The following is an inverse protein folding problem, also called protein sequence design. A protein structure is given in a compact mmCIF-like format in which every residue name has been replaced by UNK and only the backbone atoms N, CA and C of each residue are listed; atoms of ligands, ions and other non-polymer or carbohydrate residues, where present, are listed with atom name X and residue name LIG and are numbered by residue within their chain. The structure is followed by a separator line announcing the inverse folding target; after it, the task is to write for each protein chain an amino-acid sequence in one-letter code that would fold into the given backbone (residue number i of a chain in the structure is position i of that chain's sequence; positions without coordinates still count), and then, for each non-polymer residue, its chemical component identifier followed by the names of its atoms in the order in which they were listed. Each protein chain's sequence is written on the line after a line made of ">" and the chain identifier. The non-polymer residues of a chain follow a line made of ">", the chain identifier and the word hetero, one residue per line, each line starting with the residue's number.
data_IF_815282569388
#
_entry.id   IF_815282569388
#
_cell.length_a   1.000
_cell.length_b   1.000
_cell.length_c   1.000
_cell.angle_alpha   90.00
_cell.angle_beta   90.00
_cell.angle_gamma   90.00
#
_symmetry.space_group_name_H-M   'P 1'
#
loop_
_entity.id
_entity.type
_entity.pdbx_description
1 polymer ?
#
# COMPACT_ATOMS: atom_id res chain seq x y z
N UNK A 1 -14.02 -24.75 -14.91
CA UNK A 1 -12.81 -23.54 -14.79
C UNK A 1 -13.75 -22.78 -13.39
N UNK A 2 -13.26 -22.68 -12.23
CA UNK A 2 -13.39 -21.60 -11.01
C UNK A 2 -13.35 -20.22 -12.15
N UNK A 3 -14.89 -19.78 -12.37
CA UNK A 3 -14.68 -17.89 -12.56
C UNK A 3 -13.97 -17.60 -11.54
N UNK A 4 -12.38 -16.87 -11.45
CA UNK A 4 -11.85 -16.11 -10.31
C UNK A 4 -11.98 -15.13 -10.77
N UNK A 5 -13.08 -14.64 -9.51
CA UNK A 5 -13.17 -12.94 -8.83
C UNK A 5 -12.27 -12.22 -9.70
N UNK A 6 -11.29 -11.93 -8.99
CA UNK A 6 -10.14 -11.56 -9.15
C UNK A 6 -9.50 -11.66 -10.51
N UNK A 7 -9.61 -10.86 -11.26
CA UNK A 7 -8.67 -11.09 -12.81
C UNK A 7 -7.21 -10.72 -12.27
N UNK A 8 -6.29 -11.71 -13.12
CA UNK A 8 -4.78 -11.37 -13.45
C UNK A 8 -4.88 -11.31 -14.78
N UNK A 9 -3.36 -10.08 -14.49
CA UNK A 9 -2.92 -9.26 -15.79
C UNK A 9 -1.80 -9.34 -15.93
N UNK A 10 -1.36 -9.97 -16.91
CA UNK A 10 -0.20 -10.11 -17.56
C UNK A 10 0.80 -9.11 -17.77
N UNK A 11 1.97 -8.64 -17.12
CA UNK A 11 2.81 -7.72 -17.38
C UNK A 11 3.96 -7.54 -17.91
N UNK A 12 4.10 -8.84 -18.88
CA UNK A 12 5.06 -9.23 -19.30
C UNK A 12 5.65 -7.90 -20.88
N UNK A 13 4.83 -7.87 -21.49
CA UNK A 13 4.91 -6.86 -22.55
C UNK A 13 4.87 -5.76 -22.55
N UNK A 14 4.32 -5.03 -21.03
CA UNK A 14 4.52 -3.89 -20.53
C UNK A 14 6.27 -3.29 -19.76
N UNK A 15 6.70 -4.85 -19.26
CA UNK A 15 7.54 -4.50 -18.73
C UNK A 15 8.66 -4.66 -19.83
N UNK A 16 8.67 -4.98 -20.90
CA UNK A 16 9.35 -5.58 -21.71
C UNK A 16 9.69 -4.59 -22.81
N UNK A 17 8.24 -3.82 -23.38
CA UNK A 17 8.62 -2.58 -24.28
C UNK A 17 7.52 -1.01 -23.77
N UNK A 18 7.94 -0.93 -22.53
CA UNK A 18 7.07 0.18 -22.27
C UNK A 18 5.70 0.65 -22.47
N UNK A 19 5.33 1.56 -21.92
CA UNK A 19 3.95 2.21 -21.42
C UNK A 19 4.19 2.74 -22.99
N UNK A 20 4.73 3.30 -23.99
CA UNK A 20 4.01 3.58 -25.30
C UNK A 20 4.11 2.43 -26.39
N UNK A 21 4.42 1.27 -26.55
CA UNK A 21 4.14 0.17 -26.67
C UNK A 21 2.44 -0.31 -27.56
N UNK A 22 2.52 -1.01 -28.30
CA UNK A 22 0.87 -1.17 -28.90
C UNK A 22 -0.06 -2.07 -27.61
N UNK A 23 0.99 -3.01 -27.03
CA UNK A 23 0.57 -3.89 -26.32
C UNK A 23 0.23 -2.77 -24.74
N UNK A 24 0.56 -1.94 -24.65
CA UNK A 24 0.08 -1.18 -23.61
C UNK A 24 -1.24 -0.42 -23.59
N UNK A 25 -2.35 -0.29 -24.82
CA UNK A 25 -3.67 -0.28 -24.43
C UNK A 25 -4.45 -0.92 -23.93
N UNK A 26 -3.86 -2.51 -24.59
CA UNK A 26 -4.58 -3.49 -24.12
C UNK A 26 -4.62 -3.74 -22.27
N UNK A 27 -3.58 -3.24 -22.29
CA UNK A 27 -2.80 -3.65 -20.71
C UNK A 27 -4.15 -2.69 -20.13
N UNK A 28 -3.54 -1.48 -20.21
CA UNK A 28 -4.45 -0.15 -20.17
C UNK A 28 -5.62 -0.59 -19.71
N UNK A 29 -6.95 -1.02 -20.83
CA UNK A 29 -8.13 -1.51 -20.82
C UNK A 29 -8.49 -2.29 -19.88
N UNK A 30 -7.39 -3.91 -19.42
CA UNK A 30 -7.65 -4.49 -18.52
C UNK A 30 -7.27 -3.90 -17.20
N UNK A 31 -6.53 -3.16 -16.74
CA UNK A 31 -6.15 -2.67 -15.79
C UNK A 31 -7.67 -1.36 -15.19
N UNK A 32 -8.28 -1.12 -16.18
CA UNK A 32 -9.58 0.23 -15.95
C UNK A 32 -10.24 -0.85 -15.60
N UNK A 33 -10.56 -1.45 -16.38
CA UNK A 33 -12.34 -2.75 -16.27
C UNK A 33 -11.85 -3.37 -15.01
N UNK A 34 -11.10 -4.37 -14.57
CA UNK A 34 -10.71 -4.41 -12.79
C UNK A 34 -10.75 -3.11 -12.06
N UNK A 35 -10.37 -2.01 -12.04
CA UNK A 35 -10.49 -0.53 -11.37
C UNK A 35 -11.40 -0.77 -11.35
N UNK A 36 -12.14 -0.26 -12.02
CA UNK A 36 -13.83 -0.28 -12.21
C UNK A 36 -14.63 -0.88 -11.69
N UNK A 37 -14.74 -1.86 -12.37
CA UNK A 37 -15.90 -2.92 -11.73
C UNK A 37 -15.44 -3.62 -10.25
N UNK A 38 -14.25 -3.52 -10.09
CA UNK A 38 -13.99 -4.77 -8.52
C UNK A 38 -12.70 -3.81 -8.22
N UNK A 39 -12.47 -3.05 -8.25
CA UNK A 39 -11.05 -1.98 -7.76
C UNK A 39 -9.72 -3.18 -7.25
N UNK A 40 -10.08 -4.35 -7.69
CA UNK A 40 -8.92 -5.16 -7.55
C UNK A 40 -8.27 -6.59 -8.52
N UNK A 41 -7.00 -6.57 -8.67
CA UNK A 41 -6.77 -7.18 -9.60
C UNK A 41 -5.28 -8.12 -8.89
N UNK A 42 -4.58 -9.10 -9.64
CA UNK A 42 -3.34 -9.43 -9.24
C UNK A 42 -2.58 -9.09 -10.89
N UNK A 43 -1.31 -8.85 -10.53
CA UNK A 43 -0.52 -8.61 -11.48
C UNK A 43 0.89 -9.96 -11.70
N UNK A 44 1.20 -10.37 -12.70
CA UNK A 44 2.51 -11.36 -12.83
C UNK A 44 3.23 -10.84 -14.01
N UNK A 45 4.37 -11.49 -13.98
CA UNK A 45 5.68 -11.03 -15.12
C UNK A 45 5.63 -9.58 -14.58
N UNK A 46 5.72 -9.02 -13.55
CA UNK A 46 5.71 -7.33 -13.12
C UNK A 46 7.43 -7.18 -13.00
N UNK A 47 8.20 -7.68 -13.05
CA UNK A 47 9.59 -7.69 -13.14
C UNK A 47 10.60 -7.47 -12.18
N UNK A 48 9.95 -7.52 -11.09
CA UNK A 48 10.37 -7.42 -9.31
C UNK A 48 11.02 -9.02 -8.87
N UNK A 49 12.18 -8.91 -9.21
CA UNK A 49 12.64 -10.14 -8.55
C UNK A 49 12.41 -11.05 -7.44
N UNK A 50 11.42 -12.25 -7.80
CA UNK A 50 11.24 -12.46 -6.38
C UNK A 50 12.40 -13.48 -5.23
N UNK A 51 13.67 -13.19 -5.78
CA UNK A 51 14.71 -13.52 -5.25
C UNK A 51 14.66 -12.20 -4.15
N UNK A 52 14.27 -11.12 -4.28
CA UNK A 52 14.61 -9.69 -3.63
C UNK A 52 12.97 -9.92 -2.52
N UNK A 53 12.28 -10.71 -2.21
CA UNK A 53 11.07 -10.80 -1.58
C UNK A 53 11.41 -11.41 -0.89
N UNK A 54 11.90 -12.84 -0.99
CA UNK A 54 12.44 -13.84 -0.06
C UNK A 54 13.83 -13.58 1.05
N UNK A 55 14.34 -12.43 0.38
CA UNK A 55 15.78 -11.77 1.18
C UNK A 55 14.61 -10.99 2.07
N UNK A 56 13.81 -9.85 1.39
CA UNK A 56 12.76 -9.22 2.83
C UNK A 56 11.96 -9.90 3.57
N UNK A 57 11.55 -10.93 2.60
CA UNK A 57 10.59 -11.83 4.17
C UNK A 57 11.80 -12.15 5.27
N UNK A 58 12.94 -12.35 5.04
CA UNK A 58 13.92 -13.04 5.81
C UNK A 58 14.55 -11.63 7.10
N UNK A 59 14.63 -10.43 6.21
CA UNK A 59 14.89 -9.21 6.80
C UNK A 59 14.01 -8.93 8.27
N UNK A 60 12.22 -8.77 7.23
CA UNK A 60 10.90 -8.81 8.00
C UNK A 60 11.10 -9.77 9.49
N UNK A 61 11.50 -10.98 9.22
CA UNK A 61 11.22 -11.90 10.28
C UNK A 61 12.28 -11.48 11.49
N UNK A 62 14.00 -11.71 10.99
CA UNK A 62 14.71 -10.74 11.82
C UNK A 62 14.42 -9.81 13.32
N UNK A 63 13.52 -8.72 12.44
CA UNK A 63 13.13 -7.40 13.23
C UNK A 63 11.47 -8.25 14.18
N UNK A 64 10.45 -8.70 13.44
CA UNK A 64 9.65 -9.28 14.27
C UNK A 64 9.96 -10.21 15.75
N UNK A 65 11.18 -11.12 15.23
CA UNK A 65 11.49 -12.26 16.27
C UNK A 65 12.40 -11.19 17.65
N UNK A 66 12.87 -9.85 17.42
CA UNK A 66 13.14 -9.49 18.51
C UNK A 66 12.37 -9.05 19.75
N UNK A 67 13.09 -9.04 21.33
CA UNK A 67 12.17 -8.46 22.31
C UNK A 67 11.02 -7.55 21.83
N UNK A 68 9.94 -7.80 22.19
CA UNK A 68 9.48 -6.28 22.24
C UNK A 68 9.94 -5.37 22.97
N UNK A 69 10.67 -4.95 23.84
CA UNK A 69 11.60 -3.65 24.57
C UNK A 69 12.52 -3.16 23.21
N UNK A 70 13.28 -4.17 22.33
CA UNK A 70 14.06 -3.89 21.12
C UNK A 70 13.45 -3.03 20.24
N UNK A 71 11.89 -3.33 19.77
CA UNK A 71 10.85 -3.14 18.39
C UNK A 71 10.88 -1.90 19.33
N UNK A 72 10.10 -1.50 20.32
CA UNK A 72 9.36 -0.28 20.73
C UNK A 72 10.04 0.98 20.59
N UNK A 73 11.23 0.70 20.97
CA UNK A 73 12.41 2.11 20.84
C UNK A 73 12.42 2.42 19.33
N UNK A 74 11.91 1.94 18.56
CA UNK A 74 11.55 2.96 16.88
C UNK A 74 9.72 2.80 16.46
N UNK A 75 9.25 2.72 17.33
CA UNK A 75 7.32 3.08 18.22
C UNK A 75 7.55 4.31 17.64
N UNK A 76 6.15 4.74 17.09
CA UNK A 76 5.08 6.20 16.93
C UNK A 76 5.30 6.53 18.55
N UNK A 77 5.05 7.97 18.77
CA UNK A 77 5.01 8.19 20.28
C UNK A 77 4.29 7.85 21.27
N UNK A 78 2.87 7.65 20.80
CA UNK A 78 1.95 6.63 21.17
C UNK A 78 2.14 5.38 21.96
N UNK A 79 3.25 5.22 21.58
CA UNK A 79 3.50 3.82 22.33
C UNK A 79 5.58 4.03 22.71
N UNK A 80 5.95 5.11 22.18
CA UNK A 80 6.91 5.74 22.61
C UNK A 80 7.43 6.92 22.60
N UNK A 81 7.24 7.70 24.25
CA UNK A 81 7.33 9.21 24.62
C UNK A 81 8.46 10.04 24.34
N UNK A 82 9.99 9.16 23.87
CA UNK A 82 11.06 9.25 23.46
C UNK A 82 11.44 9.72 22.48
N UNK A 83 10.35 9.53 21.41
CA UNK A 83 10.62 9.58 19.88
C UNK A 83 9.74 11.07 19.31
N UNK A 84 9.88 11.49 18.22
CA UNK A 84 9.05 12.86 17.63
C UNK A 84 8.75 12.21 16.52
N UNK A 85 8.47 10.46 15.86
CA UNK A 85 7.64 10.23 15.35
C UNK A 85 6.56 9.93 15.30
N UNK A 86 5.35 10.44 14.30
CA UNK A 86 3.95 9.96 14.21
C UNK A 86 3.29 8.80 13.69
N UNK A 87 3.95 8.68 12.64
CA UNK A 87 3.10 7.86 11.25
C UNK A 87 3.99 6.74 10.94
N UNK A 88 5.32 7.03 11.32
CA UNK A 88 6.09 5.60 11.01
C UNK A 88 7.11 4.80 12.13
N UNK A 89 7.38 3.41 12.10
CA UNK A 89 8.10 2.90 12.87
C UNK A 89 7.08 1.62 13.12
N UNK A 90 7.35 0.91 14.39
CA UNK A 90 6.95 0.05 14.94
C UNK A 90 5.72 0.29 15.82
N UNK A 91 4.82 -0.29 15.25
CA UNK A 91 3.31 -0.93 15.95
C UNK A 91 2.92 -1.94 16.36
N UNK A 92 2.87 -2.34 17.82
CA UNK A 92 2.59 -3.33 18.43
C UNK A 92 1.53 -3.94 18.62
N UNK A 93 1.35 -5.65 18.90
CA UNK A 93 0.24 -6.27 18.38
C UNK A 93 -1.00 -6.31 19.20
N UNK A 94 -0.85 -5.08 20.37
CA UNK A 94 -1.75 -5.02 21.72
C UNK A 94 -2.62 -3.94 21.15
N UNK A 95 -2.40 -3.57 19.70
CA UNK A 95 -3.78 -2.87 19.71
C UNK A 95 -4.83 -3.77 18.55
N UNK A 96 -4.56 -4.42 17.49
CA UNK A 96 -5.18 -5.21 16.53
C UNK A 96 -4.80 -6.72 16.36
N UNK A 97 -3.97 -7.34 17.36
CA UNK A 97 -3.36 -8.45 17.13
C UNK A 97 -2.34 -8.48 15.83
N UNK A 98 -1.86 -7.65 15.13
CA UNK A 98 -0.90 -7.69 14.14
C UNK A 98 0.54 -7.04 14.68
N UNK A 99 1.14 -6.98 14.32
CA UNK A 99 2.34 -6.09 14.55
C UNK A 99 2.61 -5.39 13.12
N UNK A 100 2.97 -4.33 13.36
CA UNK A 100 3.31 -3.68 11.49
C UNK A 100 4.78 -3.12 11.89
N UNK A 101 5.40 -2.82 10.84
CA UNK A 101 6.59 -1.62 10.62
C UNK A 101 6.37 -0.96 9.05
N UNK A 102 6.46 0.42 9.18
CA UNK A 102 6.27 1.12 8.65
C UNK A 102 7.55 2.04 7.81
N UNK A 103 7.96 2.06 7.25
CA UNK A 103 9.21 2.82 6.67
C UNK A 103 8.51 3.71 5.42
N UNK A 104 9.21 4.62 5.39
CA UNK A 104 8.93 5.87 4.39
C UNK A 104 9.67 5.95 3.20
N UNK A 105 9.94 7.09 2.59
CA UNK A 105 10.92 7.06 1.43
C UNK A 105 12.29 6.77 1.69
N UNK A 106 13.70 6.10 1.39
CA UNK A 106 14.32 6.08 2.08
C UNK A 106 15.66 7.17 1.42
N UNK A 107 14.77 8.09 0.21
CA UNK A 107 15.79 8.84 0.12
C UNK A 107 15.70 10.14 0.64
N UNK A 108 14.37 9.93 1.82
CA UNK A 108 14.63 11.06 2.76
C UNK A 108 15.54 11.37 3.67
N UNK A 109 16.21 11.93 4.28
CA UNK A 109 17.08 12.43 4.91
C UNK A 109 17.20 13.83 6.09
N UNK A 110 17.61 13.86 7.41
CA UNK A 110 17.47 14.79 8.16
C UNK A 110 17.44 16.72 7.56
N UNK A 111 18.71 16.55 6.87
CA UNK A 111 18.94 17.91 6.00
C UNK A 111 17.64 18.42 4.71
N UNK A 112 16.80 17.49 4.78
CA UNK A 112 16.06 17.73 3.74
C UNK A 112 14.41 18.34 4.38
N UNK A 113 14.99 18.44 5.33
CA UNK A 113 13.57 18.88 6.87
C UNK A 113 13.14 20.29 6.42
N UNK A 114 13.27 21.00 5.70
CA UNK A 114 13.16 22.30 4.94
C UNK A 114 12.60 22.64 3.69
N UNK A 115 12.38 21.67 3.39
CA UNK A 115 11.94 21.05 1.90
C UNK A 115 10.24 19.96 1.89
N UNK A 116 10.30 19.54 2.95
CA UNK A 116 9.30 18.55 3.31
C UNK A 116 7.95 19.57 4.03
N UNK A 117 6.99 18.89 3.99
CA UNK A 117 6.17 19.52 4.90
C UNK A 117 6.73 18.90 6.68
N UNK A 118 6.54 20.22 7.29
CA UNK A 118 6.90 19.63 8.99
C UNK A 118 5.74 18.73 9.41
N UNK A 119 4.27 18.56 8.83
CA UNK A 119 3.33 17.58 9.42
C UNK A 119 3.69 16.25 8.95
N UNK A 120 4.68 15.53 7.88
CA UNK A 120 4.81 14.64 7.47
C UNK A 120 5.80 13.87 7.25
N UNK A 121 7.13 15.23 7.66
CA UNK A 121 8.42 14.91 7.70
C UNK A 121 8.54 13.70 8.90
N UNK A 122 9.20 12.60 8.24
CA UNK A 122 9.88 11.78 9.45
C UNK A 122 10.64 10.65 8.73
N UNK A 123 11.50 11.05 8.94
CA UNK A 123 12.97 10.21 8.57
C UNK A 123 13.40 8.51 9.18
N UNK A 124 13.56 7.62 8.50
CA UNK A 124 13.18 6.51 9.09
C UNK A 124 14.35 6.08 9.68
N UNK A 125 14.45 5.23 10.38
CA UNK A 125 15.20 4.77 11.30
C UNK A 125 16.36 3.73 11.29
N UNK A 126 17.25 3.75 11.52
CA UNK A 126 18.92 3.64 11.48
C UNK A 126 18.63 2.04 11.95
N UNK A 127 18.52 1.11 11.09
CA UNK A 127 18.58 -0.63 11.66
C UNK A 127 19.67 -1.39 10.85
N UNK A 128 20.60 -0.35 11.05
CA UNK A 128 21.95 -1.22 10.77
C UNK A 128 22.42 -2.24 11.63
N UNK A 129 21.96 -2.48 12.91
CA UNK A 129 22.24 -2.88 14.41
C UNK A 129 21.55 -4.24 13.79
N UNK A 130 20.72 -4.02 13.17
CA UNK A 130 19.80 -5.86 12.91
C UNK A 130 20.72 -6.34 11.82
N UNK A 131 20.80 -5.39 10.89
CA UNK A 131 21.32 -6.19 9.58
C UNK A 131 22.23 -4.83 9.16
N UNK A 132 23.17 -5.08 8.43
CA UNK A 132 24.50 -4.13 7.83
C UNK A 132 23.69 -4.39 6.47
N UNK A 133 23.02 -4.79 5.57
CA UNK A 133 22.15 -4.80 4.58
C UNK A 133 21.08 -4.46 4.73
N UNK A 134 20.26 -3.82 5.98
CA UNK A 134 18.84 -3.20 5.96
C UNK A 134 18.66 -2.36 5.10
N UNK A 135 19.57 -1.07 5.48
CA UNK A 135 19.50 -0.13 4.35
C UNK A 135 19.42 -0.22 3.13
N UNK A 136 20.50 -0.70 2.27
CA UNK A 136 20.56 -1.52 0.96
C UNK A 136 19.25 -2.29 0.33
N UNK A 137 19.16 -3.51 1.22
CA UNK A 137 17.68 -4.48 1.41
C UNK A 137 16.31 -3.69 0.61
N UNK A 138 16.10 -2.43 1.33
CA UNK A 138 15.16 -1.80 2.08
C UNK A 138 14.89 -0.96 0.89
N UNK A 139 16.17 -0.06 0.51
CA UNK A 139 16.21 0.99 -0.52
C UNK A 139 15.56 0.28 -1.77
N UNK A 140 16.57 -1.09 -2.06
CA UNK A 140 16.51 -1.47 -3.70
C UNK A 140 14.87 -2.42 -3.65
N UNK A 141 13.94 -2.63 -2.55
CA UNK A 141 12.83 -3.23 -2.93
C UNK A 141 11.97 -2.13 -3.01
N UNK A 142 12.30 -0.65 -2.33
CA UNK A 142 11.35 0.39 -1.94
C UNK A 142 11.41 0.71 -3.66
N UNK A 143 12.82 1.09 -3.98
CA UNK A 143 12.45 1.39 -5.79
C UNK A 143 11.96 0.42 -6.50
N UNK A 144 11.85 -0.53 -6.46
CA UNK A 144 11.20 -1.60 -7.03
C UNK A 144 9.92 -1.29 -7.28
N UNK A 145 9.06 -1.06 -6.15
CA UNK A 145 7.88 -1.04 -6.06
C UNK A 145 7.72 0.24 -6.33
N UNK A 146 8.42 1.47 -6.32
CA UNK A 146 8.21 2.51 -6.72
C UNK A 146 8.09 2.40 -8.39
N UNK A 147 9.03 1.55 -8.97
CA UNK A 147 9.08 1.79 -10.63
C UNK A 147 7.57 1.53 -11.24
N UNK A 148 7.36 0.23 -10.53
CA UNK A 148 6.22 -0.44 -10.88
C UNK A 148 5.04 0.10 -10.47
N UNK A 149 4.84 1.20 -9.15
CA UNK A 149 3.23 1.45 -9.27
C UNK A 149 3.68 2.84 -10.03
N UNK A 150 4.91 3.78 -10.53
CA UNK A 150 5.15 4.67 -11.78
C UNK A 150 4.48 3.71 -12.68
N UNK A 151 5.09 2.66 -13.28
CA UNK A 151 4.86 1.95 -14.63
C UNK A 151 3.21 1.63 -14.42
N UNK A 152 2.97 1.28 -13.37
CA UNK A 152 0.82 1.33 -13.52
C UNK A 152 0.26 2.09 -13.41
N UNK A 153 0.79 2.93 -12.75
CA UNK A 153 -0.19 4.93 -12.54
C UNK A 153 -0.27 5.01 -14.15
N UNK A 154 1.21 5.25 -14.71
CA UNK A 154 1.31 5.93 -15.84
C UNK A 154 0.15 4.99 -16.88
N UNK A 155 0.19 3.70 -17.03
CA UNK A 155 -0.97 2.98 -17.50
C UNK A 155 -2.42 3.29 -17.23
N UNK A 156 -2.70 3.70 -15.96
CA UNK A 156 -4.27 3.77 -15.61
C UNK A 156 -4.10 5.43 -16.43
N UNK A 157 -3.44 6.40 -16.28
CA UNK A 157 -3.10 7.63 -16.83
C UNK A 157 -3.51 8.17 -18.43
N UNK A 158 -2.90 6.76 -19.02
CA UNK A 158 -3.29 6.86 -20.21
C UNK A 158 -4.73 6.47 -20.95
N UNK A 159 -5.47 5.48 -20.19
CA UNK A 159 -6.79 5.59 -20.26
C UNK A 159 -7.57 6.85 -20.30
N UNK A 160 -7.32 8.15 -19.76
CA UNK A 160 -7.87 9.19 -19.63
C UNK A 160 -7.37 10.22 -20.62
N UNK A 161 -5.99 10.39 -19.76
CA UNK A 161 -4.85 11.43 -21.16
C UNK A 161 -3.83 11.13 -21.49
N UNK A 162 -3.55 10.94 -22.62
CA UNK A 162 -2.27 11.40 -22.99
C UNK A 162 -1.25 12.24 -22.08
N UNK A 163 -1.46 13.11 -21.54
CA UNK A 163 -0.76 13.39 -20.72
C UNK A 163 0.40 12.63 -19.79
N UNK A 164 1.20 12.00 -19.69
CA UNK A 164 1.62 11.14 -19.07
C UNK A 164 2.61 11.92 -17.73
N UNK A 165 2.83 13.14 -18.42
CA UNK A 165 3.83 13.96 -16.82
C UNK A 165 3.21 13.73 -15.82
N UNK A 166 1.75 13.94 -15.46
CA UNK A 166 1.05 13.92 -14.18
C UNK A 166 1.69 13.13 -13.41
N UNK A 167 1.86 12.04 -13.64
CA UNK A 167 2.58 10.87 -12.74
C UNK A 167 4.07 11.32 -12.15
N UNK A 168 4.66 11.97 -13.29
CA UNK A 168 6.06 12.58 -12.22
C UNK A 168 5.85 13.98 -12.05
N UNK A 169 4.93 14.13 -11.82
CA UNK A 169 4.16 15.39 -10.96
C UNK A 169 3.79 15.14 -9.59
N UNK A 170 3.15 13.92 -9.67
CA UNK A 170 2.77 13.47 -8.65
C UNK A 170 3.54 12.74 -7.32
N UNK A 171 4.33 11.84 -8.47
CA UNK A 171 5.75 11.09 -7.54
C UNK A 171 6.86 11.92 -7.58
N UNK A 172 7.08 13.30 -6.90
CA UNK A 172 8.23 13.40 -6.89
C UNK A 172 9.08 13.07 -5.51
N UNK A 173 9.84 12.18 -5.63
CA UNK A 173 10.92 11.67 -4.40
C UNK A 173 11.74 12.48 -4.18
N UNK A 174 11.78 13.01 -2.41
CA UNK A 174 11.62 12.03 -1.22
C UNK A 174 10.24 12.71 -0.88
N UNK A 175 9.43 13.61 -1.60
CA UNK A 175 7.93 14.37 -1.86
C UNK A 175 7.42 12.92 -1.16
N UNK A 176 7.26 11.97 -1.83
CA UNK A 176 6.16 11.28 -1.38
C UNK A 176 5.81 10.74 -0.35
N UNK A 177 4.66 10.52 0.16
CA UNK A 177 3.98 10.01 1.46
C UNK A 177 4.47 8.03 1.35
N UNK A 178 4.55 7.46 -0.20
CA UNK A 178 4.38 5.79 0.05
C UNK A 178 5.64 5.45 1.14
N UNK A 179 4.73 4.31 1.64
CA UNK A 179 4.94 3.84 2.75
C UNK A 179 5.05 2.08 2.50
N UNK A 180 6.24 1.22 3.07
CA UNK A 180 6.79 0.00 2.66
C UNK A 180 6.39 -0.39 4.33
N UNK A 181 5.21 -0.95 4.21
CA UNK A 181 4.60 -1.83 5.76
C UNK A 181 4.87 -3.18 5.63
N UNK A 182 5.38 -3.64 6.43
CA UNK A 182 5.45 -5.09 6.73
C UNK A 182 4.32 -5.44 8.15
N UNK A 183 3.55 -6.48 7.53
CA UNK A 183 2.68 -6.68 8.95
C UNK A 183 2.96 -8.19 8.86
N UNK A 184 2.86 -8.66 10.33
CA UNK A 184 3.35 -9.76 11.02
C UNK A 184 1.82 -9.74 11.94
N UNK A 185 1.56 -11.24 11.87
CA UNK A 185 0.33 -11.91 12.31
C UNK A 185 0.91 -12.98 12.95
N UNK A 186 1.05 -13.45 14.42
CA UNK A 186 2.11 -13.80 15.41
C UNK A 186 0.98 -15.06 15.25
N UNK A 187 1.42 -16.17 15.72
CA UNK A 187 0.32 -17.51 16.06
C UNK A 187 -0.23 -16.98 16.73
N UNK A 188 -1.35 -17.14 17.35
CA UNK A 188 -2.38 -16.67 18.02
C UNK A 188 -3.61 -17.86 18.43
N UNK A 189 -4.18 -18.04 19.34
CA UNK A 189 -5.23 -19.04 19.60
C UNK A 189 -6.11 -18.77 19.20
N UNK A 190 -6.63 -17.06 19.81
CA UNK A 190 -7.85 -16.35 19.55
C UNK A 190 -8.04 -15.58 18.76
N UNK A 191 -8.82 -14.36 17.91
CA UNK A 191 -9.04 -13.62 17.06
C UNK A 191 -9.19 -12.50 17.89
N UNK A 192 -8.46 -11.31 17.30
CA UNK A 192 -8.62 -10.43 18.15
C UNK A 192 -10.35 -9.19 17.67
N UNK A 193 -10.54 -9.55 16.82
CA UNK A 193 -12.05 -9.15 15.96
C UNK A 193 -12.79 -10.09 16.18
N UNK A 194 -14.29 -10.21 15.64
CA UNK A 194 -15.25 -10.55 15.28
C UNK A 194 -15.85 -9.59 14.75
N UNK A 195 -16.19 -10.15 12.80
CA UNK A 195 -16.82 -9.06 11.93
C UNK A 195 -18.58 -8.50 12.77
N UNK A 196 -18.81 -7.40 13.23
CA UNK A 196 -20.20 -7.56 12.98
C UNK A 196 -20.90 -7.67 12.32
N UNK A 197 -20.59 -7.83 10.93
CA UNK A 197 -21.68 -7.99 9.51
C UNK A 197 -21.96 -9.53 9.51
N UNK A 198 -21.05 -10.57 9.58
CA UNK A 198 -21.11 -12.00 9.37
C UNK A 198 -20.71 -12.99 10.19
N UNK A 199 -20.31 -12.14 11.48
CA UNK A 199 -19.56 -12.96 12.46
C UNK A 199 -18.20 -13.79 12.22
N UNK A 200 -17.60 -13.48 10.89
CA UNK A 200 -16.14 -14.21 11.07
C UNK A 200 -14.93 -13.14 12.07
N UNK A 201 -14.52 -14.20 12.20
CA UNK A 201 -13.11 -14.32 12.60
C UNK A 201 -11.88 -13.12 12.08
N UNK A 202 -11.74 -11.93 12.17
CA UNK A 202 -10.38 -11.33 11.83
C UNK A 202 -9.07 -10.74 11.79
N UNK A 203 -8.38 -10.87 11.11
CA UNK A 203 -6.97 -10.50 11.20
C UNK A 203 -6.51 -9.56 11.10
N UNK A 204 -7.09 -8.73 9.86
CA UNK A 204 -7.67 -7.22 10.06
C UNK A 204 -8.47 -6.86 9.61
N UNK A 205 -9.15 -5.92 10.32
CA UNK A 205 -10.37 -5.27 10.10
C UNK A 205 -10.93 -4.94 8.64
N UNK A 206 -12.39 -4.65 8.13
CA UNK A 206 -12.49 -4.05 6.44
C UNK A 206 -12.74 -2.87 6.89
N UNK A 207 -11.85 -2.54 5.62
CA UNK A 207 -11.75 -1.13 5.43
C UNK A 207 -10.79 -0.81 4.03
N UNK A 208 -11.13 0.29 3.20
CA UNK A 208 -10.24 0.83 2.20
C UNK A 208 -8.96 1.74 2.62
N UNK A 209 -7.95 1.47 1.35
CA UNK A 209 -6.48 2.22 1.38
C UNK A 209 -7.20 3.68 0.73
N UNK A 210 -6.20 4.41 1.74
CA UNK A 210 -6.04 5.85 1.15
C UNK A 210 -5.76 6.24 0.13
N UNK A 211 -4.12 5.72 -0.35
CA UNK A 211 -3.68 5.89 -1.44
C UNK A 211 -4.32 5.96 -2.80
N UNK A 212 -3.36 5.98 -3.61
CA UNK A 212 -3.64 5.98 -5.46
C UNK A 212 -3.72 4.39 -5.40
N UNK A 213 -2.83 3.68 -4.74
CA UNK A 213 -2.71 2.17 -5.15
C UNK A 213 -2.38 1.50 -4.13
N UNK A 214 -2.44 0.25 -4.04
CA UNK A 214 -1.26 -0.27 -2.81
C UNK A 214 -0.37 -1.78 -3.77
N UNK A 215 0.49 -1.88 -3.54
CA UNK A 215 1.08 -3.13 -3.95
C UNK A 215 1.43 -4.04 -2.91
N UNK A 216 0.30 -5.07 -2.82
CA UNK A 216 1.06 -6.24 -1.72
C UNK A 216 1.36 -7.58 -2.29
N UNK A 217 2.16 -7.49 -1.61
CA UNK A 217 2.85 -9.15 -1.48
C UNK A 217 2.18 -10.27 -0.49
N UNK A 218 1.28 -10.88 -0.44
CA UNK A 218 1.02 -12.13 0.78
C UNK A 218 1.91 -13.07 0.34
N UNK A 219 2.26 -14.17 1.69
CA UNK A 219 2.25 -15.15 2.12
C UNK A 219 1.76 -16.26 1.68
N UNK A 220 1.93 -17.67 1.88
CA UNK A 220 1.17 -18.82 1.47
C UNK A 220 -0.31 -19.08 2.00
N UNK A 221 -0.44 -18.54 3.32
CA UNK A 221 -1.43 -18.43 4.11
C UNK A 221 -2.45 -17.76 3.65
N UNK A 222 -2.66 -16.68 2.33
CA UNK A 222 -3.73 -16.05 2.13
C UNK A 222 -4.28 -15.18 2.99
N UNK A 223 -6.01 -15.51 3.05
CA UNK A 223 -6.69 -15.09 3.93
C UNK A 223 -7.49 -13.47 3.18
N UNK A 224 -6.94 -12.32 2.36
CA UNK A 224 -6.97 -11.90 2.34
C UNK A 224 -8.21 -12.09 1.65
N UNK A 225 -9.87 -10.56 1.74
CA UNK A 225 -10.99 -11.07 1.16
C UNK A 225 -11.22 -9.85 0.25
N UNK A 226 -12.19 -9.65 -0.78
CA UNK A 226 -12.90 -8.44 -1.42
C UNK A 226 -13.94 -8.38 -1.47
N UNK A 227 -14.60 -7.66 -1.20
CA UNK A 227 -16.21 -7.39 -0.62
C UNK A 227 -16.65 -7.07 -1.88
N UNK A 228 -17.44 -7.87 -2.64
CA UNK A 228 -18.32 -7.23 -4.23
C UNK A 228 -18.75 -5.95 -4.17
N UNK A 229 -18.96 -4.70 -4.15
CA UNK A 229 -19.74 -3.94 -4.02
C UNK A 229 -21.15 -3.87 -4.45
N UNK A 230 -21.62 -4.65 -5.29
CA UNK A 230 -23.02 -4.73 -5.62
C UNK A 230 -23.67 -5.62 -4.68
N UNK A 231 -23.13 -7.11 -4.09
CA UNK A 231 -23.57 -8.13 -4.20
C UNK A 231 -23.47 -8.00 -2.66
N UNK A 232 -22.41 -7.28 -2.03
CA UNK A 232 -21.77 -7.41 -0.22
C UNK A 232 -21.01 -8.29 -0.34
N UNK A 233 -21.04 -9.55 -1.13
CA UNK A 233 -20.29 -10.52 -0.91
C UNK A 233 -19.18 -10.71 -0.95
N UNK A 234 -18.26 -11.47 -0.25
CA UNK A 234 -16.34 -11.76 0.29
C UNK A 234 -15.99 -12.69 -0.83
N UNK A 235 -15.31 -12.16 -1.14
CA UNK A 235 -14.31 -13.24 -2.22
C UNK A 235 -12.77 -13.61 -1.81
N UNK A 236 -12.69 -14.52 -1.57
CA UNK A 236 -10.75 -14.51 -1.55
C UNK A 236 -9.92 -14.16 -2.87
N UNK A 237 -8.91 -13.22 -2.65
CA UNK A 237 -7.73 -13.39 -3.33
C UNK A 237 -7.24 -14.38 -3.36
N UNK A 238 -6.93 -15.42 -4.25
CA UNK A 238 -6.05 -16.31 -4.14
C UNK A 238 -4.31 -15.76 -4.01
N UNK A 239 -3.89 -16.90 -3.62
CA UNK A 239 -1.98 -16.42 -3.30
C UNK A 239 -1.84 -17.29 -4.74
N UNK A 240 -0.67 -16.48 -4.95
CA UNK A 240 0.12 -16.80 -6.14
C UNK A 240 1.78 -16.38 -5.47
N UNK A 241 2.48 -16.69 -5.53
CA UNK A 241 4.00 -16.65 -4.89
C UNK A 241 4.86 -15.51 -6.59
N UNK A 242 3.95 -15.78 -7.59
CA UNK A 242 4.28 -14.55 -8.66
C UNK A 242 3.62 -13.70 -8.88
N UNK A 243 2.87 -13.46 -8.11
CA UNK A 243 2.04 -11.78 -8.23
C UNK A 243 2.20 -10.90 -7.08
N UNK A 244 2.11 -10.17 -7.18
CA UNK A 244 1.59 -9.13 -6.56
C UNK A 244 0.19 -9.07 -6.50
N UNK A 245 -0.64 -8.67 -5.50
CA UNK A 245 -1.88 -7.70 -5.63
C UNK A 245 -2.02 -6.58 -5.56
N UNK A 246 -2.83 -5.92 -6.86
CA UNK A 246 -3.06 -4.26 -6.50
C UNK A 246 -4.41 -4.07 -5.95
N UNK A 247 -5.46 -2.98 -5.15
CA UNK A 247 -5.92 -2.50 -5.07
C UNK A 247 -6.05 -0.90 -5.05
N UNK A 248 -7.02 -0.35 -5.50
CA UNK A 248 -7.13 0.88 -5.95
C UNK A 248 -7.44 1.84 -4.52
N UNK A 249 -7.11 3.07 -4.44
CA UNK A 249 -7.34 3.70 -3.12
C UNK A 249 -8.22 4.77 -3.36
N UNK A 250 -8.46 5.51 -2.16
CA UNK A 250 -9.40 6.57 -2.19
C UNK A 250 -8.94 7.78 -2.74
N UNK A 251 -7.76 8.20 -2.53
CA UNK A 251 -7.10 9.04 -3.88
C UNK A 251 -7.10 8.90 -5.37
N UNK A 252 -7.28 7.77 -5.33
CA UNK A 252 -7.22 7.12 -6.94
C UNK A 252 -8.70 7.62 -7.32
N UNK A 253 -9.26 7.13 -6.41
CA UNK A 253 -11.26 7.53 -6.26
C UNK A 253 -11.47 8.91 -6.47
N UNK A 254 -10.99 9.24 -6.06
CA UNK A 254 -11.06 11.10 -5.88
C UNK A 254 -10.03 11.30 -7.57
N UNK A 255 -9.07 11.42 -7.83
CA UNK A 255 -8.63 11.73 -8.69
C UNK A 255 -8.94 10.86 -9.96
N UNK A 256 -9.73 10.61 -10.31
CA UNK A 256 -10.79 9.51 -11.32
C UNK A 256 -12.30 9.98 -10.93
N UNK A 257 -12.56 11.04 -9.89
CA UNK A 257 -14.03 11.54 -9.91
C UNK A 257 -15.10 10.56 -10.04
N UNK A 258 -14.93 9.61 -9.03
CA UNK A 258 -15.40 8.28 -8.77
C UNK A 258 -15.62 7.05 -9.89
N UNK A 259 -14.74 7.01 -10.72
CA UNK A 259 -14.84 5.96 -12.16
C UNK A 259 -14.08 4.56 -11.34
N UNK A 260 -12.54 5.09 -10.55
CA UNK A 260 -12.22 3.56 -10.20
C UNK A 260 -12.32 3.87 -8.53
N UNK A 261 -13.10 2.66 -8.08
CA UNK A 261 -13.01 2.92 -6.67
C UNK A 261 -12.50 1.97 -5.85
N UNK A 262 -12.02 2.86 -5.21
CA UNK A 262 -11.73 1.88 -3.47
C UNK A 262 -12.78 0.77 -3.19
N UNK A 263 -12.65 -0.91 -2.74
CA UNK A 263 -12.79 -1.50 -2.59
C UNK A 263 -12.74 -2.15 -0.72
N UNK A 264 -13.59 -2.19 0.14
CA UNK A 264 -13.34 -2.86 1.17
C UNK A 264 -12.95 -4.29 0.72
N UNK A 265 -12.23 -4.41 1.60
CA UNK A 265 -11.27 -5.89 2.03
C UNK A 265 -10.98 -5.77 3.45
N UNK A 266 -10.80 -7.26 3.54
CA UNK A 266 -10.64 -7.31 4.84
C UNK A 266 -9.40 -8.84 5.30
N UNK A 267 -8.64 -8.87 6.13
CA UNK A 267 -7.83 -10.28 6.05
C UNK A 267 -8.66 -11.12 6.95
N UNK A 268 -9.05 -12.53 6.74
CA UNK A 268 -9.30 -13.23 7.62
C UNK A 268 -8.16 -13.66 8.82
N UNK A 269 -8.68 -14.38 9.88
CA UNK A 269 -7.80 -14.52 11.17
C UNK A 269 -7.61 -15.85 10.66
N UNK A 270 -5.93 -16.23 11.17
CA UNK A 270 -5.55 -17.80 10.78
C UNK A 270 -4.66 -17.28 12.24
N UNK A 271 -4.94 -18.82 12.71
CA UNK A 271 -3.85 -19.36 14.20
C UNK A 271 -2.40 -19.76 13.48
N UNK A 272 -1.94 -19.34 12.05
CA UNK A 272 -0.55 -19.73 12.14
C UNK A 272 -0.24 -17.99 11.78
N UNK A 273 1.62 -18.48 11.98
CA UNK A 273 1.86 -16.90 11.71
C UNK A 273 1.82 -16.43 10.05
N UNK A 274 1.89 -15.44 9.82
CA UNK A 274 1.34 -14.74 8.73
C UNK A 274 2.15 -13.54 8.41
N UNK A 275 2.69 -13.43 7.25
CA UNK A 275 3.68 -12.16 6.78
C UNK A 275 2.84 -11.79 5.40
N UNK A 276 2.61 -10.09 5.74
CA UNK A 276 2.19 -9.74 4.08
C UNK A 276 2.89 -8.16 4.23
N UNK A 277 3.28 -7.75 2.72
CA UNK A 277 3.88 -6.55 3.16
C UNK A 277 3.19 -5.95 1.79
N UNK A 278 2.25 -5.11 2.30
CA UNK A 278 1.70 -4.08 1.18
C UNK A 278 2.66 -2.78 1.18
N UNK A 279 2.96 -2.52 -0.17
CA UNK A 279 3.36 -1.06 -0.31
C UNK A 279 2.52 0.44 -0.56
N UNK A 280 2.49 0.82 -0.09
CA UNK A 280 0.77 2.06 -0.35
C UNK A 280 1.74 2.97 -0.69
N UNK A 281 1.40 3.16 -2.37
CA UNK A 281 1.70 3.77 -3.53
C UNK A 281 1.02 5.06 -3.47
N UNK A 282 1.62 5.92 -2.87
CA UNK A 282 1.09 7.50 -2.81
C UNK A 282 1.61 9.11 -2.99
N UNK A 283 1.26 9.79 -3.53
CA UNK A 283 1.94 10.52 -4.16
C UNK A 283 2.72 11.71 -2.83
N UNK A 284 3.27 12.94 -3.61
CA UNK A 284 4.00 13.93 -3.05
C UNK A 284 2.83 14.56 -2.37
N UNK A 285 2.98 14.96 -0.98
CA UNK A 285 2.42 15.69 0.29
C UNK A 285 1.60 16.91 -0.49
N UNK A 286 2.28 17.42 -1.05
CA UNK A 286 2.04 18.79 -1.75
C UNK A 286 0.84 18.75 -3.34
N UNK A 287 0.80 17.27 -4.02
CA UNK A 287 -0.10 16.99 -4.89
C UNK A 287 -1.50 17.15 -4.59
N UNK A 288 -2.10 17.68 -5.69
CA UNK A 288 -3.58 17.41 -5.60
C UNK A 288 -4.48 16.71 -5.96
N UNK A 289 -5.21 16.25 -5.37
CA UNK A 289 -6.31 14.85 -5.95
C UNK A 289 -7.21 15.94 -6.70
N UNK A 290 -7.30 16.72 -8.27
CA UNK A 290 -7.72 17.58 -8.70
C UNK A 290 -8.05 16.22 -9.90
N UNK A 291 -9.42 16.28 -10.80
CA UNK A 291 -9.43 15.09 -11.62
C UNK A 291 -9.38 15.71 -13.14
N UNK A 292 -8.70 17.13 -13.32
CA UNK A 292 -8.50 17.83 -14.46
C UNK A 292 -7.22 17.53 -14.55
N UNK A 293 -6.60 16.91 -13.66
CA UNK A 293 -4.49 16.12 -14.58
C UNK A 293 -5.18 15.15 -14.94
N UNK A 294 -6.48 14.48 -15.21
CA UNK A 294 -6.91 13.07 -16.10
C UNK A 294 -7.98 13.60 -16.88
N UNK A 295 -7.53 14.97 -17.79
CA UNK A 295 -8.64 15.45 -18.58
C UNK A 295 -10.01 15.58 -17.85
N UNK A 296 -10.42 14.89 -16.90
CA UNK A 296 -12.00 15.13 -16.48
C UNK A 296 -12.53 16.32 -16.18
N UNK A 297 -13.18 16.85 -17.15
CA UNK A 297 -13.49 18.08 -17.07
C UNK A 297 -14.94 18.20 -15.85
N UNK A 298 -15.82 17.63 -15.73
CA UNK A 298 -16.85 17.24 -14.60
C UNK A 298 -16.42 17.84 -13.60
N UNK A 299 -17.06 18.77 -12.68
CA UNK A 299 -16.66 19.42 -11.30
C UNK A 299 -16.41 18.24 -10.53
N UNK A 300 -16.15 18.29 -9.59
CA UNK A 300 -15.11 17.56 -8.77
C UNK A 300 -16.36 16.90 -7.71
N UNK A 301 -16.42 15.59 -7.65
CA UNK A 301 -17.61 15.10 -6.64
C UNK A 301 -16.72 14.94 -5.01
N UNK A 302 -15.85 14.85 -4.88
CA UNK A 302 -15.08 15.00 -3.86
C UNK A 302 -14.34 16.08 -3.18
N UNK A 303 -14.08 17.19 -3.76
CA UNK A 303 -13.08 18.76 -3.67
C UNK A 303 -12.08 17.95 -4.26
N UNK A 304 -10.76 18.97 -3.63
CA UNK A 304 -9.59 19.29 -4.51
C UNK A 304 -8.89 19.52 -3.11
N UNK A 305 -8.23 18.79 -2.60
CA UNK A 305 -7.84 18.80 -1.09
C UNK A 305 -6.12 18.22 -1.97
N UNK A 306 -5.41 18.89 -1.33
CA UNK A 306 -3.81 18.31 -0.79
C UNK A 306 -3.96 17.14 -0.61
N UNK A 307 -2.61 16.62 -0.99
CA UNK A 307 -2.29 14.89 -0.52
C UNK A 307 -2.35 14.43 0.93
N UNK A 308 -1.53 15.86 1.67
CA UNK A 308 -1.29 15.64 2.70
C UNK A 308 -2.57 15.69 3.77
N UNK A 309 -3.52 16.52 4.05
CA UNK A 309 -4.68 16.82 4.77
C UNK A 309 -5.62 15.89 4.38
N UNK A 310 -5.78 15.21 2.91
CA UNK A 310 -6.38 13.90 2.84
C UNK A 310 -5.90 12.59 3.83
N UNK A 311 -4.56 12.46 3.82
CA UNK A 311 -3.84 11.38 4.06
C UNK A 311 -4.50 11.67 5.35
N UNK A 312 -3.66 12.42 6.40
CA UNK A 312 -3.93 12.66 8.02
C UNK A 312 -5.07 12.59 8.43
N UNK A 313 -6.69 13.32 7.49
CA UNK A 313 -7.61 13.08 8.13
C UNK A 313 -7.84 11.45 7.74
N UNK A 314 -7.93 10.63 6.47
CA UNK A 314 -7.94 9.19 6.43
C UNK A 314 -7.40 8.57 7.65
N UNK A 315 -6.31 8.63 7.71
CA UNK A 315 -5.60 8.20 9.12
C UNK A 315 -6.39 8.19 10.51
N UNK A 316 -6.81 8.85 10.72
CA UNK A 316 -7.82 9.27 11.93
C UNK A 316 -8.79 8.02 12.48
N UNK A 317 -9.34 6.85 11.53
CA UNK A 317 -10.37 6.14 11.14
C UNK A 317 -9.47 5.11 12.27
N UNK A 318 -7.98 4.94 11.84
CA UNK A 318 -7.36 3.93 12.43
C UNK A 318 -6.58 4.06 13.35
N UNK A 319 -7.10 2.66 14.48
CA UNK A 319 -6.78 2.76 15.44
C UNK A 319 -4.93 3.41 16.21
N UNK A 320 -4.50 2.64 15.29
CA UNK A 320 -2.90 3.08 15.08
C UNK A 320 -2.40 4.56 15.39
N UNK A 321 -3.04 5.36 14.38
CA UNK A 321 -3.18 6.52 14.26
C UNK A 321 -3.61 7.38 14.72
N UNK A 322 -4.45 7.02 16.05
CA UNK A 322 -5.32 7.76 17.15
C UNK A 322 -4.77 8.53 18.34
N UNK A 323 -4.74 9.67 17.99
CA UNK A 323 -3.73 11.03 18.55
C UNK A 323 -4.05 10.58 19.94
N UNK A 324 -3.71 10.38 20.87
CA UNK A 324 -4.35 10.96 22.52
C UNK A 324 -3.93 12.26 22.37
N UNK A 325 -4.90 13.04 22.56
CA UNK A 325 -5.84 14.13 22.93
C UNK A 325 -5.03 14.82 23.97
#
# INVERSE_FOLDING_TARGET
>A
MQNNYIPNIDLSKLVSNGINSQYSKEIANQIKKASEEIGFFTVTNHGVPLTKIDILLNTCRKFFYLPESEKIKIAPKKWNPHTETVYRGYFPSSVNGKEGLDIGDPQLTHDMKDLISKQTFEVNHDMSYLDPQWQFIINDYFDELHNLGMLIFKTIISVYSPNLSVADTAFQRPKTLSTLRFNFYPKQERPVEISAQDGVALGCETHVDSGIMTILYQDKKGGLQVQNRNTLEWHDVPHNSEAFVINTGLALEYLTNGRMKATNHRVLFNQEERISIPFFFEPSFDFKLDPKYLDIVEESKYGIDCYEDFLTNSLKKFVEYDRPN
#
